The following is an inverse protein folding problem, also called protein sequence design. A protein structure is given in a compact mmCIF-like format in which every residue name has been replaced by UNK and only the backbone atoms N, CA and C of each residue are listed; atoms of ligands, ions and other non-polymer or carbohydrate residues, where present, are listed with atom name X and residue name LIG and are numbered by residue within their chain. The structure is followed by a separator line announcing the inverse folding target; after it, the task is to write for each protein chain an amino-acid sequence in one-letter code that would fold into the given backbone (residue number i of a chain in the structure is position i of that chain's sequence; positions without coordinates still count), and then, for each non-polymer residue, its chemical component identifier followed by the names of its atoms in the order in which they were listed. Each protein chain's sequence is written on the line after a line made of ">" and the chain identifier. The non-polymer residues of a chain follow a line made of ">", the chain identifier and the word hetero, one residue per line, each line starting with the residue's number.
data_IF_300406450834
#
_entry.id   IF_300406450834
#
_cell.length_a   1.000
_cell.length_b   1.000
_cell.length_c   1.000
_cell.angle_alpha   90.00
_cell.angle_beta   90.00
_cell.angle_gamma   90.00
#
_symmetry.space_group_name_H-M   'P 1'
#
loop_
_entity.id
_entity.type
_entity.pdbx_description
1 polymer ?
#
# COMPACT_ATOMS: atom_id res chain seq x y z
N UNK A 1 5.67 -5.02 16.71
CA UNK A 1 6.44 -6.68 16.40
C UNK A 1 6.49 -6.80 14.75
N UNK A 2 7.14 -7.05 13.99
CA UNK A 2 7.18 -7.22 12.14
C UNK A 2 6.90 -8.19 11.93
N UNK A 3 5.48 -8.20 10.89
CA UNK A 3 4.85 -9.11 10.42
C UNK A 3 4.63 -9.06 8.78
N UNK A 4 5.90 -10.76 8.42
CA UNK A 4 5.99 -10.62 6.96
C UNK A 4 4.17 -11.15 6.28
N UNK A 5 4.21 -10.28 4.87
CA UNK A 5 3.69 -10.22 4.14
C UNK A 5 3.08 -11.98 3.17
N UNK A 6 4.41 -12.26 3.01
CA UNK A 6 4.28 -14.20 2.65
C UNK A 6 3.02 -14.79 2.41
N UNK A 7 2.31 -14.76 3.66
CA UNK A 7 0.91 -15.82 3.48
C UNK A 7 -0.24 -15.26 3.20
N UNK A 8 -0.33 -13.74 2.34
CA UNK A 8 -1.44 -13.27 2.13
C UNK A 8 -2.30 -13.59 1.07
N UNK A 9 -2.89 -14.87 1.49
CA UNK A 9 -4.09 -15.72 0.26
C UNK A 9 -4.89 -16.35 1.11
N UNK A 10 -6.37 -15.41 1.16
CA UNK A 10 -7.56 -16.18 1.56
C UNK A 10 -7.73 -16.16 3.47
N UNK A 11 -8.06 -15.03 4.29
CA UNK A 11 -9.23 -15.02 5.02
C UNK A 11 -8.82 -15.67 6.39
N UNK A 12 -8.15 -16.38 7.13
CA UNK A 12 -7.82 -16.45 8.48
C UNK A 12 -6.96 -15.81 9.29
N UNK A 13 -5.41 -15.31 8.34
CA UNK A 13 -4.18 -14.51 9.28
C UNK A 13 -4.55 -13.57 9.79
N UNK A 14 -3.80 -12.91 10.27
CA UNK A 14 -3.62 -11.75 10.98
C UNK A 14 -3.67 -10.61 9.56
N UNK A 15 -4.43 -9.27 9.72
CA UNK A 15 -4.59 -8.25 8.86
C UNK A 15 -5.18 -7.20 9.55
N UNK A 16 -4.01 -6.28 8.85
CA UNK A 16 -4.49 -4.73 9.57
C UNK A 16 -5.89 -4.25 9.27
N UNK A 17 -6.44 -4.41 8.09
CA UNK A 17 -7.90 -3.89 7.83
C UNK A 17 -8.76 -4.44 8.69
N UNK A 18 -8.47 -5.89 9.01
CA UNK A 18 -9.72 -6.44 9.62
C UNK A 18 -9.49 -6.28 11.45
N UNK A 19 -8.66 -6.15 11.61
CA UNK A 19 -8.30 -5.51 12.55
C UNK A 19 -8.42 -4.10 13.38
N UNK A 20 -8.58 -3.07 11.85
CA UNK A 20 -9.44 -2.11 11.58
C UNK A 20 -10.56 -1.86 11.99
N UNK A 21 -11.11 -2.50 11.06
CA UNK A 21 -12.68 -3.10 11.06
C UNK A 21 -13.24 -3.44 12.28
N UNK A 22 -12.18 -4.56 12.89
CA UNK A 22 -13.30 -4.69 14.12
C UNK A 22 -12.82 -3.68 15.46
N UNK A 23 -12.04 -2.99 15.56
CA UNK A 23 -11.76 -1.71 16.07
C UNK A 23 -12.59 -0.82 15.90
N UNK A 24 -13.13 -0.08 14.82
CA UNK A 24 -13.18 0.98 14.55
C UNK A 24 -14.22 1.27 13.38
N UNK A 25 -14.79 0.00 13.22
CA UNK A 25 -15.58 0.10 12.08
C UNK A 25 -15.05 0.13 10.52
N UNK A 26 -16.04 0.54 9.59
CA UNK A 26 -15.43 0.45 7.83
C UNK A 26 -15.01 2.21 7.55
N UNK A 27 -14.24 2.49 7.28
CA UNK A 27 -13.99 3.69 7.29
C UNK A 27 -12.66 3.85 5.94
N UNK A 28 -12.59 5.72 5.75
CA UNK A 28 -11.22 5.57 5.12
C UNK A 28 -10.13 4.60 5.55
N UNK A 29 -9.40 4.52 4.49
CA UNK A 29 -8.28 3.38 4.44
C UNK A 29 -6.54 3.66 4.94
N UNK A 30 -6.04 4.64 4.02
CA UNK A 30 -5.07 5.29 3.66
C UNK A 30 -4.81 6.26 2.60
N UNK A 31 -3.79 7.52 2.77
CA UNK A 31 -3.23 8.07 2.10
C UNK A 31 -2.07 7.27 1.60
N UNK A 32 -2.02 7.31 0.08
CA UNK A 32 -0.34 6.66 -0.60
C UNK A 32 0.14 8.02 -0.79
N UNK A 33 1.72 7.52 -0.52
CA UNK A 33 2.85 8.39 -0.70
C UNK A 33 3.88 7.77 -1.32
N UNK A 34 3.89 7.84 -2.82
CA UNK A 34 5.75 7.50 -3.61
C UNK A 34 6.84 7.78 -2.88
N UNK A 35 8.13 7.30 -3.03
CA UNK A 35 9.08 8.14 -2.51
C UNK A 35 10.39 7.07 -3.21
N UNK A 36 11.53 7.67 -3.64
CA UNK A 36 12.55 7.38 -4.43
C UNK A 36 13.36 6.93 -2.76
N UNK A 37 13.20 7.04 -1.76
CA UNK A 37 14.03 6.85 -0.33
C UNK A 37 13.19 6.24 0.31
N UNK A 38 12.60 5.20 0.51
CA UNK A 38 12.03 4.13 1.64
C UNK A 38 12.36 4.10 2.99
N UNK A 39 13.65 4.03 2.97
CA UNK A 39 13.61 3.72 4.20
C UNK A 39 14.56 5.05 5.09
N UNK A 40 14.84 5.97 4.20
CA UNK A 40 15.13 7.30 4.63
C UNK A 40 13.38 7.63 5.19
N UNK A 41 12.59 8.33 3.93
CA UNK A 41 10.96 8.78 4.67
C UNK A 41 10.54 7.71 6.27
N UNK A 42 10.65 6.16 5.96
CA UNK A 42 9.93 5.31 7.23
C UNK A 42 10.91 5.66 8.30
N UNK A 43 12.33 6.11 8.33
CA UNK A 43 12.69 6.44 9.42
C UNK A 43 12.48 7.83 9.98
N UNK A 44 12.40 8.55 8.75
CA UNK A 44 11.52 9.59 9.55
C UNK A 44 10.43 9.96 9.90
N UNK A 45 9.24 9.72 9.36
CA UNK A 45 8.07 8.97 10.10
C UNK A 45 8.29 8.41 11.49
N UNK A 46 8.89 7.83 12.11
CA UNK A 46 9.15 6.50 12.83
C UNK A 46 9.97 7.41 14.06
N UNK A 47 10.58 8.42 13.45
CA UNK A 47 11.12 9.70 14.04
C UNK A 47 10.09 10.33 14.81
N UNK A 48 8.41 10.87 13.93
CA UNK A 48 7.20 11.68 14.14
C UNK A 48 6.48 10.55 15.19
N UNK A 49 6.93 9.33 15.45
CA UNK A 49 5.58 8.72 16.41
C UNK A 49 5.04 7.72 15.57
N UNK A 50 5.09 7.81 14.52
CA UNK A 50 4.29 6.93 13.16
C UNK A 50 4.76 5.81 13.48
N UNK A 51 3.74 4.40 13.59
CA UNK A 51 4.40 2.77 13.60
C UNK A 51 4.01 2.21 12.66
N UNK A 52 5.34 1.15 12.17
CA UNK A 52 4.61 0.45 10.77
C UNK A 52 4.09 -1.00 11.42
N UNK A 53 3.07 -0.65 10.91
CA UNK A 53 1.72 -1.70 11.00
C UNK A 53 1.64 -3.15 10.38
N UNK A 54 2.08 -2.68 8.85
CA UNK A 54 2.18 -3.55 7.75
C UNK A 54 3.44 -3.20 6.47
N UNK A 55 3.87 -4.40 5.91
CA UNK A 55 5.05 -3.70 5.71
C UNK A 55 4.71 -5.66 4.42
N UNK A 56 5.30 -5.04 2.88
CA UNK A 56 5.35 -6.48 1.96
C UNK A 56 6.37 -5.82 0.70
N UNK A 57 6.90 -7.38 0.43
CA UNK A 57 7.32 -6.84 -1.24
C UNK A 57 6.27 -6.91 -2.16
N UNK A 58 6.49 -6.00 -3.42
CA UNK A 58 5.35 -6.08 -4.70
C UNK A 58 6.17 -6.93 -5.56
N UNK A 59 5.45 -7.30 -6.46
CA UNK A 59 6.00 -7.82 -7.88
C UNK A 59 6.88 -7.20 -8.46
N UNK A 60 6.38 -5.81 -8.39
CA UNK A 60 6.83 -4.55 -9.57
C UNK A 60 8.64 -4.03 -8.27
N UNK A 61 8.95 -5.18 -7.92
CA UNK A 61 10.48 -5.08 -6.95
C UNK A 61 10.83 -4.02 -5.59
N UNK A 62 9.67 -3.36 -5.59
CA UNK A 62 9.39 -2.44 -4.26
C UNK A 62 9.12 -2.97 -3.08
N UNK A 63 8.62 -2.08 -1.90
CA UNK A 63 8.06 -2.19 -1.24
C UNK A 63 6.63 -1.23 -1.12
N UNK A 64 5.72 -2.30 0.00
CA UNK A 64 4.75 -0.99 0.53
C UNK A 64 4.77 -1.24 2.05
N UNK A 65 4.44 -0.11 2.62
CA UNK A 65 4.67 -0.20 3.60
C UNK A 65 3.61 1.03 4.89
N UNK A 66 2.65 0.40 5.33
CA UNK A 66 1.74 0.98 6.30
C UNK A 66 2.10 1.69 7.41
N UNK A 67 2.00 3.38 8.00
CA UNK A 67 2.87 3.64 8.75
C UNK A 67 0.96 4.05 9.94
N UNK A 68 0.88 3.69 11.12
CA UNK A 68 0.08 4.22 11.89
C UNK A 68 0.15 5.89 11.79
N UNK A 69 -0.77 6.56 12.07
CA UNK A 69 -0.19 8.01 12.52
C UNK A 69 -0.28 8.37 13.39
N UNK A 70 -1.00 7.18 14.77
CA UNK A 70 -1.18 7.70 15.49
C UNK A 70 -2.46 8.56 16.33
N UNK A 71 -3.05 8.69 15.08
CA UNK A 71 -4.75 9.36 14.96
C UNK A 71 -3.66 11.47 14.34
N UNK A 72 -2.92 11.42 13.83
CA UNK A 72 -2.29 12.48 13.06
C UNK A 72 -3.60 12.62 11.90
N UNK A 73 -3.35 11.26 10.24
CA UNK A 73 -4.17 11.45 9.23
C UNK A 73 -5.21 10.21 10.14
N UNK A 74 -6.49 10.75 8.96
CA UNK A 74 -7.63 9.74 8.55
C UNK A 74 -6.75 8.22 8.22
N UNK A 75 -7.00 7.12 8.94
CA UNK A 75 -5.93 6.01 8.54
C UNK A 75 -4.62 5.82 8.17
N UNK A 76 -3.89 5.18 7.42
CA UNK A 76 -3.05 4.59 7.25
C UNK A 76 -1.88 5.52 6.51
N UNK A 77 -0.78 5.84 6.77
CA UNK A 77 -0.14 6.56 5.45
C UNK A 77 1.20 5.68 5.24
N UNK A 78 0.84 5.30 3.48
CA UNK A 78 1.20 3.92 2.91
C UNK A 78 2.27 4.58 2.13
N UNK A 79 3.95 4.27 2.39
CA UNK A 79 4.71 4.60 1.90
C UNK A 79 4.70 3.64 0.98
N UNK A 80 5.18 3.87 -0.45
CA UNK A 80 5.25 3.22 -2.01
C UNK A 80 6.52 3.56 -2.54
N UNK A 81 7.39 2.67 -2.25
CA UNK A 81 8.69 2.08 -2.91
C UNK A 81 8.69 2.46 -4.63
N UNK A 82 8.94 3.35 -4.89
CA UNK A 82 9.28 4.28 -5.93
C UNK A 82 10.30 3.22 -6.73
N UNK A 83 10.18 2.59 -7.85
CA UNK A 83 11.14 1.63 -8.51
C UNK A 83 10.72 1.53 -9.76
N UNK A 84 11.78 1.81 -10.90
CA UNK A 84 11.14 1.32 -12.20
C UNK A 84 9.93 0.63 -12.53
N UNK A 85 10.47 -0.81 -11.81
CA UNK A 85 9.07 -1.47 -12.28
C UNK A 85 7.98 -1.19 -11.14
N UNK A 86 8.00 -0.50 -10.68
CA UNK A 86 6.32 0.42 -10.47
C UNK A 86 6.20 1.72 -11.49
N UNK A 87 6.65 2.20 -11.77
CA UNK A 87 6.93 3.14 -13.46
C UNK A 87 5.84 2.47 -14.60
N UNK A 88 6.53 0.81 -14.72
CA UNK A 88 6.37 0.20 -15.69
C UNK A 88 4.90 -0.18 -15.49
N UNK A 89 4.60 -0.61 -14.49
CA UNK A 89 3.63 -1.11 -14.14
C UNK A 89 2.15 0.02 -13.97
N UNK A 90 2.48 0.96 -13.56
CA UNK A 90 1.58 2.29 -13.54
C UNK A 90 1.55 2.61 -14.89
N UNK A 91 2.71 2.52 -15.57
CA UNK A 91 2.05 3.27 -17.29
C UNK A 91 1.44 2.03 -18.08
N UNK A 92 1.76 0.91 -18.01
CA UNK A 92 0.82 0.12 -18.32
C UNK A 92 -0.69 0.62 -18.44
N UNK A 93 -1.05 0.20 -16.76
CA UNK A 93 -2.56 0.79 -16.43
C UNK A 93 -3.04 2.16 -16.98
N UNK A 94 -1.80 3.30 -16.96
CA UNK A 94 -2.46 4.47 -17.59
C UNK A 94 -2.96 4.24 -19.29
N UNK A 95 -2.14 3.25 -19.89
CA UNK A 95 -2.26 3.20 -21.36
C UNK A 95 -3.60 2.38 -21.48
N UNK A 96 -3.87 1.45 -21.16
CA UNK A 96 -4.87 0.90 -21.31
C UNK A 96 -6.29 1.60 -20.71
N UNK A 97 -6.14 2.79 -19.74
CA UNK A 97 -7.24 3.69 -19.31
C UNK A 97 -7.43 5.09 -20.59
N UNK A 98 -6.64 5.08 -21.44
CA UNK A 98 -6.70 6.15 -22.70
C UNK A 98 -7.76 5.78 -23.30
N UNK A 99 -7.43 4.72 -23.83
CA UNK A 99 -9.06 4.06 -25.27
C UNK A 99 -9.74 3.58 -23.90
N UNK A 100 -9.80 3.67 -22.95
CA UNK A 100 -11.33 2.73 -22.05
C UNK A 100 -12.79 3.41 -22.37
N UNK A 101 -13.65 3.02 -22.99
CA UNK A 101 -15.23 3.15 -23.36
C UNK A 101 -15.94 2.32 -23.16
N UNK A 102 -15.32 1.41 -21.73
CA UNK A 102 -16.40 0.28 -21.26
C UNK A 102 -16.96 -0.60 -22.17
N UNK A 103 -16.77 -0.63 -23.14
CA UNK A 103 -17.23 -2.07 -24.07
C UNK A 103 -16.48 -3.44 -23.71
N UNK A 104 -15.10 -3.24 -23.35
CA UNK A 104 -14.57 -4.29 -22.50
C UNK A 104 -14.04 -3.71 -21.16
N UNK A 105 -14.64 -4.08 -19.79
CA UNK A 105 -14.38 -3.39 -18.75
C UNK A 105 -13.65 -3.95 -18.19
N UNK A 106 -13.08 -5.36 -18.47
CA UNK A 106 -12.36 -6.04 -17.66
C UNK A 106 -10.99 -6.51 -18.44
N UNK A 107 -9.97 -5.92 -18.09
CA UNK A 107 -8.58 -5.85 -19.56
C UNK A 107 -7.44 -6.69 -17.85
N UNK A 108 -6.87 -7.96 -18.64
CA UNK A 108 -5.58 -8.40 -17.97
C UNK A 108 -4.31 -7.51 -18.21
N UNK A 109 -3.93 -7.34 -17.50
CA UNK A 109 -2.94 -6.76 -17.49
C UNK A 109 -1.27 -6.73 -16.81
N UNK A 110 -0.91 -8.36 -17.01
CA UNK A 110 -0.14 -9.16 -16.53
C UNK A 110 0.51 -9.89 -17.47
#
# INVERSE_FOLDING_TARGET
>A
MYRDASDANKSSGPSVYKETIDATGYGFHHFGKATKDYDGERKAYEALGYELAFEAKVPSGGRVGYLDSKGELPGFLELIEDTPGLDDMFTRFYQASIAWDGEDPVRSMI
#
